data_IF_768419188002
#
_entry.id   IF_768419188002
#
_cell.length_a   1.000
_cell.length_b   1.000
_cell.length_c   1.000
_cell.angle_alpha   90.00
_cell.angle_beta   90.00
_cell.angle_gamma   90.00
#
_symmetry.space_group_name_H-M   'P 1'
#
loop_
_entity.id
_entity.type
_entity.pdbx_description
1 polymer ?
#
# COMPACT_ATOMS: atom_id res chain seq x y z
N UNK A 1 -0.74 -2.26 -10.85
CA UNK A 1 -1.17 -2.97 -9.25
C UNK A 1 -2.47 -2.50 -9.10
N UNK A 2 -3.18 -1.63 -9.12
CA UNK A 2 -4.24 -1.38 -8.75
C UNK A 2 -5.65 -2.44 -8.63
N UNK A 3 -5.66 -3.32 -9.88
CA UNK A 3 -6.70 -4.12 -10.24
C UNK A 3 -5.82 -5.02 -9.73
N UNK A 4 -4.58 -5.83 -9.51
CA UNK A 4 -4.44 -7.04 -9.20
C UNK A 4 -4.50 -6.97 -6.71
N UNK A 5 -4.23 -5.43 -6.31
CA UNK A 5 -5.08 -5.69 -4.88
C UNK A 5 -6.83 -5.96 -5.13
N UNK A 6 -7.42 -5.38 -6.24
CA UNK A 6 -8.47 -5.44 -6.09
C UNK A 6 -9.13 -6.66 -6.39
N UNK A 7 -8.73 -7.47 -7.34
CA UNK A 7 -8.80 -8.84 -7.45
C UNK A 7 -8.54 -9.92 -6.06
N UNK A 8 -7.23 -9.13 -5.25
CA UNK A 8 -6.83 -10.06 -4.45
C UNK A 8 -8.08 -10.10 -3.09
N UNK A 9 -8.62 -8.31 -2.86
CA UNK A 9 -9.48 -8.39 -1.74
C UNK A 9 -10.86 -9.09 -2.34
N UNK A 10 -11.50 -8.90 -3.31
CA UNK A 10 -12.73 -9.70 -4.09
C UNK A 10 -12.73 -10.90 -3.94
N UNK A 11 -11.33 -11.55 -3.77
CA UNK A 11 -11.39 -13.20 -4.13
C UNK A 11 -10.87 -13.70 -2.69
N UNK A 12 -10.87 -12.59 -1.75
CA UNK A 12 -10.78 -13.05 -0.12
C UNK A 12 -11.79 -12.70 0.65
N UNK A 13 -12.75 -11.72 0.24
CA UNK A 13 -13.84 -10.88 0.65
C UNK A 13 -15.18 -10.53 0.39
N UNK A 14 -16.13 -11.16 0.24
CA UNK A 14 -17.14 -10.23 0.07
C UNK A 14 -17.90 -8.94 0.82
N UNK A 15 -16.94 -8.52 1.94
CA UNK A 15 -17.79 -7.86 3.14
C UNK A 15 -17.34 -6.83 3.00
N UNK A 16 -16.41 -6.02 1.77
CA UNK A 16 -15.98 -4.95 1.73
C UNK A 16 -16.85 -3.92 0.28
N UNK A 17 -16.96 -2.77 0.69
CA UNK A 17 -16.96 -2.09 -0.44
C UNK A 17 -15.86 -1.30 -1.23
N UNK A 18 -15.40 -1.77 -2.06
CA UNK A 18 -14.09 -0.96 -3.03
C UNK A 18 -14.28 0.70 -3.36
N UNK A 19 -13.83 1.77 -3.30
CA UNK A 19 -14.19 2.59 -4.24
C UNK A 19 -12.60 3.01 -4.71
N UNK A 20 -12.03 3.35 -6.20
CA UNK A 20 -11.58 3.76 -6.80
C UNK A 20 -11.23 5.42 -7.26
N UNK A 21 -10.19 5.51 -7.07
CA UNK A 21 -9.67 6.75 -7.01
C UNK A 21 -8.48 7.03 -7.76
N UNK A 22 -8.25 7.74 -9.00
CA UNK A 22 -6.92 7.39 -10.15
C UNK A 22 -6.76 8.91 -10.20
N UNK A 23 -5.50 9.43 -9.91
CA UNK A 23 -4.70 10.58 -9.94
C UNK A 23 -3.20 10.49 -11.17
N UNK A 24 -3.28 11.56 -11.42
CA UNK A 24 -1.87 11.70 -12.38
C UNK A 24 -0.88 11.11 -11.85
N UNK A 25 -0.53 11.15 -10.27
CA UNK A 25 0.44 11.06 -10.01
C UNK A 25 0.88 10.76 -8.45
N UNK A 26 2.21 10.50 -7.86
CA UNK A 26 2.05 10.14 -6.75
C UNK A 26 1.93 11.42 -5.49
N UNK A 27 1.90 12.70 -5.91
CA UNK A 27 1.68 13.66 -5.39
C UNK A 27 0.75 14.05 -4.87
N UNK A 28 -0.82 13.39 -5.73
CA UNK A 28 -1.65 13.63 -5.82
C UNK A 28 -2.49 12.49 -5.16
N UNK A 29 -1.80 11.67 -4.32
CA UNK A 29 -2.09 10.71 -3.49
C UNK A 29 -2.48 10.86 -2.24
N UNK A 30 -2.23 11.86 -1.17
CA UNK A 30 -2.61 12.54 -0.39
C UNK A 30 -3.70 12.65 -0.29
N UNK A 31 -3.69 13.90 -1.11
CA UNK A 31 -5.25 14.63 -0.89
C UNK A 31 -6.18 13.57 -1.56
N UNK A 32 -5.83 12.91 -2.43
CA UNK A 32 -6.91 11.51 -2.36
C UNK A 32 -7.63 11.01 -1.84
N UNK A 33 -6.47 10.12 -0.54
CA UNK A 33 -6.99 9.46 0.58
C UNK A 33 -7.82 10.11 0.87
N UNK A 34 -7.49 11.62 1.72
CA UNK A 34 -7.95 12.76 2.20
C UNK A 34 -9.52 12.73 1.36
N UNK A 35 -10.11 12.81 0.13
CA UNK A 35 -11.27 13.02 -0.59
C UNK A 35 -11.91 11.63 -0.03
N UNK A 36 -11.20 10.58 -0.29
CA UNK A 36 -11.84 9.24 0.46
C UNK A 36 -12.45 9.02 1.06
N UNK A 37 -11.60 9.51 1.98
CA UNK A 37 -11.86 9.83 4.00
C UNK A 37 -13.24 10.36 3.93
N UNK A 38 -13.10 12.32 3.50
CA UNK A 38 -14.00 12.98 4.26
C UNK A 38 -15.07 13.00 3.14
N UNK A 39 -15.39 12.29 2.25
CA UNK A 39 -16.79 12.24 1.19
C UNK A 39 -16.82 11.29 1.12
N UNK A 40 -16.30 10.17 1.19
CA UNK A 40 -16.73 9.13 0.79
C UNK A 40 -16.79 7.46 2.00
N UNK A 41 -16.32 8.43 3.07
CA UNK A 41 -16.62 7.89 4.42
C UNK A 41 -15.48 6.79 4.23
N UNK A 42 -14.57 6.13 3.75
CA UNK A 42 -13.53 4.94 3.73
C UNK A 42 -12.95 4.88 4.87
N UNK A 43 -12.68 3.70 5.39
CA UNK A 43 -12.58 3.58 6.71
C UNK A 43 -11.06 3.45 6.65
N UNK A 44 -10.09 2.91 5.55
CA UNK A 44 -9.22 2.18 5.24
C UNK A 44 -8.67 2.71 3.80
N UNK A 45 -7.69 3.40 3.27
CA UNK A 45 -7.06 3.26 2.05
C UNK A 45 -6.05 2.19 1.45
N UNK A 46 -5.49 2.19 0.23
CA UNK A 46 -4.84 1.80 -0.37
C UNK A 46 -3.70 2.80 -1.03
N UNK A 47 -2.99 3.58 -1.33
CA UNK A 47 -2.40 3.95 -1.85
C UNK A 47 -1.55 3.84 -2.65
N UNK A 48 -1.52 3.66 -3.71
CA UNK A 48 -0.35 2.57 -4.88
C UNK A 48 0.33 3.85 -5.48
N UNK A 49 1.50 3.46 -5.84
CA UNK A 49 2.08 4.31 -6.63
C UNK A 49 3.57 3.89 -7.06
N UNK A 50 4.12 4.01 -8.58
CA UNK A 50 5.60 3.74 -8.78
C UNK A 50 6.74 4.41 -9.13
N UNK A 51 7.27 5.09 -8.15
CA UNK A 51 7.92 6.03 -8.44
C UNK A 51 9.38 5.97 -9.82
N UNK A 52 9.55 6.46 -10.20
CA UNK A 52 10.55 6.34 -11.25
C UNK A 52 12.14 6.20 -10.69
N UNK A 53 13.03 6.01 -11.53
CA UNK A 53 14.59 5.28 -10.87
C UNK A 53 15.23 6.22 -10.83
N UNK A 54 15.09 8.06 -11.22
CA UNK A 54 15.50 9.24 -10.75
C UNK A 54 15.80 9.33 -9.98
N UNK A 55 16.81 10.36 -9.16
CA UNK A 55 16.94 10.89 -7.75
C UNK A 55 15.78 11.65 -7.26
N UNK A 56 15.22 12.70 -8.42
CA UNK A 56 14.54 13.39 -8.61
C UNK A 56 12.64 12.86 -7.85
N UNK A 57 12.89 11.67 -8.84
CA UNK A 57 11.42 10.53 -8.58
C UNK A 57 11.70 10.02 -6.84
N UNK A 58 12.57 9.63 -6.54
CA UNK A 58 12.55 9.80 -5.20
C UNK A 58 12.46 10.70 -4.45
N UNK A 59 12.99 11.59 -4.39
CA UNK A 59 12.63 12.98 -3.54
C UNK A 59 11.18 13.28 -3.85
N UNK A 60 10.37 13.22 -5.25
CA UNK A 60 8.52 13.24 -5.14
C UNK A 60 8.15 12.24 -4.87
N UNK A 61 8.64 11.27 -4.28
CA UNK A 61 8.28 9.84 -3.68
C UNK A 61 8.01 10.12 -2.23
N UNK A 62 9.24 10.21 -1.48
CA UNK A 62 9.60 11.03 -0.09
C UNK A 62 8.38 12.29 -0.11
N UNK A 63 8.14 13.10 -0.85
CA UNK A 63 6.95 14.23 -0.50
C UNK A 63 6.15 13.46 -0.27
N UNK A 64 5.41 12.84 -1.29
CA UNK A 64 4.04 11.81 -1.53
C UNK A 64 4.15 11.28 -0.26
N UNK A 65 4.92 10.39 0.64
CA UNK A 65 4.96 9.19 1.90
C UNK A 65 4.88 10.73 3.25
N UNK A 66 5.11 11.71 3.20
CA UNK A 66 4.88 12.97 4.04
C UNK A 66 3.26 13.11 3.93
N UNK A 67 3.06 13.17 2.55
CA UNK A 67 1.81 13.90 2.76
C UNK A 67 1.06 12.77 2.82
N UNK A 68 1.00 11.46 2.84
CA UNK A 68 0.52 10.49 2.90
C UNK A 68 0.23 10.39 4.83
N UNK A 69 1.67 10.78 5.69
CA UNK A 69 1.76 10.64 6.69
C UNK A 69 0.73 11.62 7.57
N UNK A 70 0.95 12.94 6.63
CA UNK A 70 -0.12 13.94 7.42
C UNK A 70 -1.55 13.43 7.43
N UNK A 71 -2.03 13.20 5.95
CA UNK A 71 -3.14 12.39 6.12
C UNK A 71 -3.93 11.53 6.69
N UNK A 72 -2.85 10.58 7.28
CA UNK A 72 -3.29 9.70 8.43
C UNK A 72 -3.71 10.25 9.75
N UNK A 73 -2.37 11.08 10.15
CA UNK A 73 -2.14 11.88 11.01
C UNK A 73 -4.19 12.56 11.50
N UNK A 74 -4.66 13.40 9.83
CA UNK A 74 -5.38 14.40 10.46
C UNK A 74 -6.96 13.93 10.24
N UNK A 75 -6.82 12.41 9.79
CA UNK A 75 -7.97 11.51 9.64
C UNK A 75 -7.93 11.30 10.47
N UNK A 76 -7.00 9.94 11.36
CA UNK A 76 -6.87 8.95 12.05
C UNK A 76 -7.23 7.68 11.70
N UNK A 77 -7.07 7.86 10.42
CA UNK A 77 -7.31 6.10 9.61
C UNK A 77 -6.21 5.45 8.88
N UNK A 78 -6.04 4.27 8.94
CA UNK A 78 -4.70 4.00 8.20
C UNK A 78 -4.79 4.25 6.72
N UNK A 79 -3.58 4.36 5.91
CA UNK A 79 -3.50 4.69 4.60
C UNK A 79 -1.92 3.71 4.06
N UNK A 80 -1.98 2.54 3.66
CA UNK A 80 -1.27 1.96 3.39
C UNK A 80 -0.63 2.29 1.92
N UNK A 81 0.83 2.49 2.14
CA UNK A 81 1.36 2.81 1.35
C UNK A 81 1.98 1.48 0.39
N UNK A 82 1.86 1.75 -0.98
CA UNK A 82 2.09 0.52 -1.60
C UNK A 82 3.05 1.28 -2.86
N UNK A 83 4.27 1.80 -2.61
CA UNK A 83 5.07 1.73 -3.77
C UNK A 83 5.81 0.73 -4.11
N UNK A 84 6.29 0.93 -5.66
CA UNK A 84 7.28 0.27 -6.33
C UNK A 84 8.37 1.42 -7.14
N UNK A 85 9.82 1.15 -6.60
CA UNK A 85 10.21 1.95 -7.28
C UNK A 85 10.69 1.27 -8.48
N UNK A 86 11.28 1.83 -9.80
CA UNK A 86 11.50 0.93 -10.61
C UNK A 86 12.77 0.18 -10.65
N UNK A 87 13.10 1.17 -10.31
CA UNK A 87 14.61 0.67 -9.61
C UNK A 87 15.08 -1.03 -8.83
N UNK A 88 13.81 -1.44 -7.82
CA UNK A 88 13.70 -2.45 -7.11
C UNK A 88 14.09 -3.81 -7.74
N UNK A 89 13.89 -3.63 -9.55
CA UNK A 89 14.02 -4.86 -10.40
C UNK A 89 14.82 -4.53 -11.52
N UNK A 90 15.15 -5.56 -12.06
CA UNK A 90 16.86 -5.62 -13.11
C UNK A 90 15.55 -5.45 -14.25
N UNK A 91 14.31 -5.98 -14.20
CA UNK A 91 13.86 -6.58 -15.66
C UNK A 91 12.63 -6.03 -15.32
N UNK A 92 12.16 -5.66 -16.45
CA UNK A 92 10.42 -5.30 -16.54
C UNK A 92 9.51 -6.11 -16.12
N UNK A 93 9.16 -7.83 -16.53
CA UNK A 93 9.52 -9.34 -15.95
C UNK A 93 9.31 -9.16 -14.59
N UNK A 94 10.45 -9.04 -13.74
CA UNK A 94 10.38 -9.03 -12.69
C UNK A 94 10.13 -8.24 -12.15
N UNK A 95 10.33 -6.22 -12.42
CA UNK A 95 8.81 -5.26 -11.95
C UNK A 95 7.55 -5.79 -12.21
N UNK A 96 6.90 -6.38 -12.91
CA UNK A 96 5.66 -6.36 -13.08
C UNK A 96 5.52 -7.53 -11.78
N UNK A 97 6.21 -8.67 -11.59
CA UNK A 97 6.29 -9.82 -10.73
C UNK A 97 6.14 -9.00 -8.94
N UNK A 98 6.94 -7.73 -8.81
CA UNK A 98 7.69 -7.00 -7.31
C UNK A 98 6.04 -6.32 -7.18
N UNK A 99 5.81 -6.00 -8.38
CA UNK A 99 4.17 -5.13 -8.73
C UNK A 99 3.11 -6.14 -8.11
N UNK A 100 2.85 -6.82 -8.22
CA UNK A 100 1.86 -8.01 -8.00
C UNK A 100 1.52 -8.60 -7.22
N UNK A 101 3.00 -8.98 -6.40
CA UNK A 101 3.13 -9.44 -5.00
C UNK A 101 2.65 -8.68 -3.58
N UNK A 102 3.56 -7.17 -4.42
CA UNK A 102 2.95 -5.95 -2.99
C UNK A 102 1.89 -5.64 -3.03
N UNK A 103 1.41 -5.07 -4.64
CA UNK A 103 -0.04 -5.02 -4.07
C UNK A 103 -0.70 -5.99 -3.73
N UNK A 104 -0.93 -7.10 -3.60
CA UNK A 104 -1.77 -8.92 -3.07
C UNK A 104 -1.64 -8.49 -1.78
N UNK A 105 -0.09 -8.47 -1.48
CA UNK A 105 0.11 -8.62 0.04
C UNK A 105 -0.36 -7.43 1.02
N UNK A 106 -0.19 -5.86 0.50
CA UNK A 106 -0.56 -5.14 1.09
C UNK A 106 -2.49 -5.17 0.90
N UNK A 107 -2.70 -5.66 -0.14
CA UNK A 107 -4.30 -5.92 0.03
C UNK A 107 -4.34 -6.72 1.37
N UNK A 108 -4.00 -7.81 1.67
CA UNK A 108 -3.69 -8.98 2.63
C UNK A 108 -3.64 -7.85 3.93
N UNK A 109 -3.19 -7.36 4.21
CA UNK A 109 -2.94 -6.49 4.97
C UNK A 109 -3.87 -5.23 5.59
N UNK A 110 -4.56 -5.14 4.46
CA UNK A 110 -5.82 -3.69 5.06
C UNK A 110 -6.70 -4.86 5.43
N UNK A 111 -7.25 -6.36 4.51
CA UNK A 111 -7.59 -7.04 5.48
C UNK A 111 -7.85 -7.66 6.75
N UNK A 112 -6.44 -7.77 7.20
CA UNK A 112 -6.00 -7.92 8.20
C UNK A 112 -6.29 -6.79 9.88
N UNK A 113 -6.28 -5.60 8.97
CA UNK A 113 -6.50 -4.49 9.88
C UNK A 113 -7.62 -3.92 10.09
N UNK A 114 -8.85 -4.64 9.30
CA UNK A 114 -10.08 -4.00 8.96
C UNK A 114 -10.70 -5.30 10.02
N UNK A 115 -10.18 -6.82 9.77
CA UNK A 115 -11.35 -8.11 10.40
C UNK A 115 -10.10 -8.81 11.04
N UNK A 116 -8.82 -8.91 11.25
CA UNK A 116 -8.09 -9.84 11.90
C UNK A 116 -7.02 -9.41 12.58
N UNK A 117 -7.17 -7.92 13.86
CA UNK A 117 -6.02 -7.61 14.21
C UNK A 117 -5.03 -8.27 14.82
N UNK A 118 -5.87 -9.59 15.69
CA UNK A 118 -4.89 -10.41 16.16
C UNK A 118 -3.95 -11.50 15.57
N UNK A 119 -4.16 -11.57 14.05
CA UNK A 119 -3.18 -11.95 13.32
C UNK A 119 -1.67 -11.19 13.33
N UNK A 120 -1.87 -9.97 13.18
CA UNK A 120 -0.72 -8.80 13.24
C UNK A 120 0.04 -8.80 14.49
N UNK A 121 -0.65 -8.69 16.08
CA UNK A 121 -0.25 -9.24 17.08
C UNK A 121 0.87 -10.47 17.17
N UNK A 122 0.02 -11.72 16.85
CA UNK A 122 0.77 -12.97 16.62
C UNK A 122 2.06 -12.90 15.62
N UNK A 123 2.08 -11.91 14.90
CA UNK A 123 3.81 -12.42 13.63
C UNK A 123 4.05 -11.06 14.14
N UNK A 124 4.28 -10.34 15.05
CA UNK A 124 4.55 -9.25 15.79
C UNK A 124 6.10 -9.60 15.71
N UNK A 125 7.67 -8.68 15.09
CA UNK A 125 8.37 -9.57 15.44
C UNK A 125 8.86 -10.46 14.19
N UNK A 126 8.54 -10.75 13.17
CA UNK A 126 8.81 -12.34 12.99
C UNK A 126 9.31 -11.91 11.13
N UNK A 127 10.03 -10.71 11.03
CA UNK A 127 10.28 -10.28 10.07
C UNK A 127 9.59 -10.16 8.32
N UNK A 128 8.30 -10.43 8.37
CA UNK A 128 7.58 -10.51 7.44
C UNK A 128 7.42 -9.09 6.47
N UNK A 129 7.63 -9.38 5.20
CA UNK A 129 7.85 -8.22 3.65
C UNK A 129 6.85 -8.39 3.09
N UNK A 130 6.58 -7.16 2.07
CA UNK A 130 5.58 -6.89 1.12
C UNK A 130 6.50 -6.84 -0.34
N UNK A 131 6.50 -8.20 -1.41
CA UNK A 131 7.27 -7.59 -2.63
C UNK A 131 7.92 -8.73 -2.85
N UNK A 132 8.79 -9.32 -1.76
CA UNK A 132 9.72 -10.11 -1.80
C UNK A 132 9.79 -10.71 -0.59
N UNK A 133 10.85 -11.74 -0.28
CA UNK A 133 10.87 -12.95 0.51
C UNK A 133 11.09 -12.73 2.31
N UNK A 134 10.19 -12.95 3.29
CA UNK A 134 10.34 -12.65 4.74
C UNK A 134 11.87 -12.72 4.83
N UNK A 135 12.03 -11.79 5.56
CA UNK A 135 13.60 -11.80 6.13
C UNK A 135 13.87 -12.88 7.73
N UNK A 136 12.73 -12.88 8.24
CA UNK A 136 12.73 -14.01 9.24
C UNK A 136 12.39 -13.23 10.80
N UNK A 137 12.45 -13.68 11.65
CA UNK A 137 12.41 -13.26 12.84
C UNK A 137 14.00 -12.81 13.45
N UNK A 138 14.57 -11.97 14.09
CA UNK A 138 15.59 -11.27 14.95
C UNK A 138 15.94 -12.68 16.39
N UNK A 139 16.70 -13.57 16.04
CA UNK A 139 17.36 -14.68 17.94
C UNK A 139 17.34 -13.66 18.55
N UNK A 140 16.89 -13.51 19.53
CA UNK A 140 16.93 -12.93 20.64
C UNK A 140 17.49 -13.98 21.70
#
# INVERSE_FOLDING_TARGET
>A
MGSMAIDEIENTTSKVNIIYYTVPGMKDLPVACKILFDRYECEICLAIGMPGPAEIDKICAHEASQGIIMCQLMTGKHILECFVHEDEAETPDELIKVCDNRAREHAQNILYLLFKKDWLKRNAGKGLRQGYPDIGPIRI
#
